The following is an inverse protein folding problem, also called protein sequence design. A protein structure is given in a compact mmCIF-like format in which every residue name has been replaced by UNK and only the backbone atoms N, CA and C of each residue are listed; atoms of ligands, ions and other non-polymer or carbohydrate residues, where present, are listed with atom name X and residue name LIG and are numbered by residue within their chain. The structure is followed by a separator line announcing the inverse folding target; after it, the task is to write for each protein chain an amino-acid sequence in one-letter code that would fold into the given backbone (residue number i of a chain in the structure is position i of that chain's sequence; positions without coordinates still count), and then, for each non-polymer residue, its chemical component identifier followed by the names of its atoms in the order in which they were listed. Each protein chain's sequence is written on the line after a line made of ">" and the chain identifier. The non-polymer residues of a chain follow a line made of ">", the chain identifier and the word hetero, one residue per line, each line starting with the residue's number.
data_IF_929336249690
#
_entry.id   IF_929336249690
#
_cell.length_a   1.000
_cell.length_b   1.000
_cell.length_c   1.000
_cell.angle_alpha   90.00
_cell.angle_beta   90.00
_cell.angle_gamma   90.00
#
_symmetry.space_group_name_H-M   'P 1'
#
loop_
_entity.id
_entity.type
_entity.pdbx_description
1 polymer ?
#
# COMPACT_ATOMS: atom_id res chain seq x y z
N UNK A 1 7.12 -19.04 -0.49
CA UNK A 1 6.57 -18.46 -1.11
C UNK A 1 6.79 -18.10 -2.63
N UNK A 2 6.43 -18.47 -3.63
CA UNK A 2 6.97 -18.73 -5.63
C UNK A 2 7.10 -17.50 -5.78
N UNK A 3 7.75 -16.90 -6.71
CA UNK A 3 7.94 -15.43 -6.99
C UNK A 3 6.62 -15.16 -8.15
N UNK A 4 6.21 -16.46 -8.72
CA UNK A 4 4.39 -15.63 -9.60
C UNK A 4 3.52 -16.04 -8.51
N UNK A 5 3.66 -16.44 -7.45
CA UNK A 5 2.27 -16.68 -6.80
C UNK A 5 2.12 -15.26 -5.59
N UNK A 6 3.31 -14.30 -5.53
CA UNK A 6 3.60 -13.38 -4.92
C UNK A 6 3.15 -12.34 -6.21
N UNK A 7 3.27 -12.06 -7.39
CA UNK A 7 2.68 -11.18 -8.44
C UNK A 7 1.42 -11.42 -8.33
N UNK A 8 1.11 -12.36 -8.55
CA UNK A 8 -0.84 -12.53 -8.92
C UNK A 8 -1.63 -11.97 -7.43
N UNK A 9 -0.75 -12.78 -6.14
CA UNK A 9 -0.89 -12.23 -4.74
C UNK A 9 -1.48 -10.40 -4.76
N UNK A 10 -0.09 -9.57 -5.74
CA UNK A 10 0.11 -8.47 -4.85
C UNK A 10 -1.13 -7.34 -5.80
N UNK A 11 -1.00 -8.12 -7.35
CA UNK A 11 -1.77 -7.91 -7.98
C UNK A 11 -3.70 -7.66 -8.23
N UNK A 12 -3.93 -8.83 -7.67
CA UNK A 12 -5.02 -9.09 -7.30
C UNK A 12 -5.67 -8.34 -5.78
N UNK A 13 -4.17 -8.20 -4.68
CA UNK A 13 -4.84 -7.27 -3.74
C UNK A 13 -4.36 -5.52 -4.00
N UNK A 14 -4.19 -5.59 -4.79
CA UNK A 14 -4.35 -3.87 -5.40
C UNK A 14 -5.57 -3.67 -6.32
N UNK A 15 -6.07 -4.85 -6.70
CA UNK A 15 -7.31 -4.40 -7.45
C UNK A 15 -8.64 -4.84 -6.35
N UNK A 16 -8.46 -5.51 -4.79
CA UNK A 16 -9.07 -5.22 -4.07
C UNK A 16 -9.12 -3.80 -3.57
N UNK A 17 -7.98 -3.31 -3.63
CA UNK A 17 -8.30 -1.85 -3.37
C UNK A 17 -9.09 -1.13 -3.84
N UNK A 18 -8.82 -1.21 -5.29
CA UNK A 18 -9.75 -0.21 -6.14
C UNK A 18 -11.59 -0.71 -6.39
N UNK A 19 -12.33 -2.01 -5.75
CA UNK A 19 -12.99 -2.26 -5.40
C UNK A 19 -13.51 -1.77 -4.07
N UNK A 20 -12.60 -1.72 -3.04
CA UNK A 20 -12.76 -1.47 -1.90
C UNK A 20 -13.10 0.54 -1.70
N UNK A 21 -12.20 0.71 -2.38
CA UNK A 21 -12.51 2.28 -2.22
C UNK A 21 -13.79 2.86 -3.19
N UNK A 22 -14.31 1.89 -4.58
CA UNK A 22 -15.84 2.45 -4.89
C UNK A 22 -16.69 2.39 -4.40
N UNK A 23 -16.86 0.87 -3.86
CA UNK A 23 -17.97 1.00 -2.97
C UNK A 23 -18.36 1.36 -1.70
N UNK A 24 -16.98 1.60 -0.87
CA UNK A 24 -16.98 2.36 0.41
C UNK A 24 -16.84 3.88 0.26
N UNK A 25 -16.88 4.52 -0.58
CA UNK A 25 -16.11 5.72 -0.71
C UNK A 25 -16.82 6.49 -2.17
N UNK A 26 -17.51 5.43 -3.33
CA UNK A 26 -17.34 6.02 -4.42
C UNK A 26 -15.75 6.98 -5.15
N UNK A 27 -15.07 6.18 -4.99
CA UNK A 27 -13.25 6.82 -5.00
C UNK A 27 -12.88 5.78 -6.36
N UNK A 28 -12.82 6.48 -7.58
CA UNK A 28 -12.29 5.21 -8.41
C UNK A 28 -10.86 5.49 -8.30
N UNK A 29 -9.83 4.49 -8.33
CA UNK A 29 -8.32 4.39 -8.16
C UNK A 29 -7.83 3.67 -9.65
N UNK A 30 -7.10 4.49 -10.32
CA UNK A 30 -6.84 4.08 -11.74
C UNK A 30 -5.24 4.10 -11.85
N UNK A 31 -4.64 3.37 -11.08
CA UNK A 31 -2.87 3.54 -10.85
C UNK A 31 -2.33 4.76 -11.19
N UNK A 32 -3.05 5.85 -11.17
CA UNK A 32 -1.88 7.23 -11.83
C UNK A 32 -1.43 7.57 -10.42
N UNK A 33 -0.86 8.25 -10.53
CA UNK A 33 0.00 8.98 -9.41
C UNK A 33 -1.02 10.02 -8.43
N UNK A 34 -1.88 10.60 -9.60
CA UNK A 34 -2.70 11.34 -8.51
C UNK A 34 -3.75 10.57 -7.69
N UNK A 35 -4.17 8.92 -8.41
CA UNK A 35 -4.93 8.33 -7.33
C UNK A 35 -4.36 7.70 -6.03
N UNK A 36 -2.69 7.89 -5.72
CA UNK A 36 -1.96 8.22 -4.70
C UNK A 36 -2.50 8.90 -3.69
N UNK A 37 -2.82 10.60 -4.06
CA UNK A 37 -3.29 11.13 -2.80
C UNK A 37 -4.64 10.95 -2.74
N UNK A 38 -5.42 10.03 -3.70
CA UNK A 38 -7.05 9.56 -3.23
C UNK A 38 -6.69 8.55 -2.10
N UNK A 39 -5.59 7.56 -2.11
CA UNK A 39 -5.75 7.01 -1.36
C UNK A 39 -5.17 7.41 0.39
N UNK A 40 -4.23 8.36 0.29
CA UNK A 40 -4.24 9.25 1.40
C UNK A 40 -5.63 9.55 1.73
N UNK A 41 -6.42 10.16 1.36
CA UNK A 41 -8.04 10.30 1.74
C UNK A 41 -9.02 9.43 2.17
N UNK A 42 -8.96 8.43 1.49
CA UNK A 42 -9.33 7.06 1.55
C UNK A 42 -9.20 6.69 3.15
N UNK A 43 -7.49 6.65 3.52
CA UNK A 43 -6.99 5.62 4.61
C UNK A 43 -7.70 6.66 6.08
N UNK A 44 -7.84 8.38 6.00
CA UNK A 44 -8.13 8.96 6.54
C UNK A 44 -9.80 8.62 6.88
N UNK A 45 -10.43 8.44 6.14
CA UNK A 45 -11.59 8.35 5.68
C UNK A 45 -12.17 6.88 6.61
N UNK A 46 -11.58 6.32 6.59
CA UNK A 46 -11.91 4.75 6.53
C UNK A 46 -11.37 4.85 8.52
N UNK A 47 -10.12 5.74 9.03
CA UNK A 47 -10.20 6.46 10.48
C UNK A 47 -11.37 7.06 11.24
N UNK A 48 -11.47 7.48 10.36
CA UNK A 48 -12.73 8.59 10.45
C UNK A 48 -14.16 7.55 10.96
N UNK A 49 -14.37 6.58 9.68
CA UNK A 49 -15.38 5.54 9.76
C UNK A 49 -15.39 4.62 10.47
N UNK A 50 -14.58 5.18 11.22
CA UNK A 50 -14.04 3.27 12.62
C UNK A 50 -13.69 3.72 14.05
N UNK A 51 -13.74 5.30 14.30
CA UNK A 51 -13.49 5.86 15.26
C UNK A 51 -14.36 5.38 16.02
N UNK A 52 -15.33 5.37 16.22
CA UNK A 52 -16.39 4.77 17.23
C UNK A 52 -15.84 2.85 17.51
N UNK A 53 -15.75 2.64 16.19
CA UNK A 53 -15.23 1.00 16.71
C UNK A 53 -13.38 0.69 15.87
N UNK A 54 -12.85 0.46 17.59
CA UNK A 54 -11.62 0.35 17.62
C UNK A 54 -10.62 -0.65 16.06
N UNK A 55 -10.54 0.26 15.21
CA UNK A 55 -10.35 -0.47 14.01
C UNK A 55 -9.59 -2.09 14.32
N UNK A 56 -10.67 -2.96 14.03
CA UNK A 56 -10.04 -4.29 14.46
C UNK A 56 -8.72 -4.52 13.72
N UNK A 57 -8.01 -5.36 14.14
CA UNK A 57 -6.20 -6.09 14.30
C UNK A 57 -6.65 -6.12 12.55
N UNK A 58 -7.66 -7.29 12.18
CA UNK A 58 -8.11 -7.70 10.90
C UNK A 58 -8.13 -6.84 9.64
N UNK A 59 -8.85 -5.91 10.17
CA UNK A 59 -8.99 -4.66 9.18
C UNK A 59 -8.48 -3.58 8.95
N UNK A 60 -7.38 -3.54 9.67
CA UNK A 60 -6.18 -2.49 9.50
C UNK A 60 -5.40 -3.26 8.36
N UNK A 61 -4.47 -5.02 9.05
CA UNK A 61 -3.99 -5.65 8.22
C UNK A 61 -4.49 -5.74 7.26
N UNK A 62 -6.33 -5.87 6.22
CA UNK A 62 -6.63 -5.39 5.75
C UNK A 62 -6.38 -4.81 4.51
N UNK A 63 -6.88 -3.29 5.49
CA UNK A 63 -6.20 -2.33 4.28
C UNK A 63 -4.71 -2.04 3.64
N UNK A 64 -4.00 -2.38 4.93
CA UNK A 64 -2.66 -2.16 4.74
C UNK A 64 -2.02 -2.89 3.94
N UNK A 65 -2.72 -4.58 3.16
CA UNK A 65 -1.99 -4.88 2.51
C UNK A 65 -2.62 -4.51 1.26
N UNK A 66 -3.84 -4.27 1.21
CA UNK A 66 -5.13 -4.24 -0.52
C UNK A 66 -4.27 -2.75 -0.40
N UNK A 67 -4.34 -1.64 -0.17
CA UNK A 67 -3.60 -0.23 -0.47
C UNK A 67 -2.29 -0.25 -0.62
N UNK A 68 -1.28 -0.97 0.24
CA UNK A 68 0.00 -1.18 0.16
C UNK A 68 0.18 -1.76 -0.90
N UNK A 69 -0.18 -2.86 -1.69
CA UNK A 69 -0.31 -3.75 -3.10
C UNK A 69 -0.61 -2.66 -4.21
N UNK A 70 -1.50 -1.94 -3.65
CA UNK A 70 -2.42 -1.07 -5.00
C UNK A 70 -0.95 0.28 -5.35
N UNK A 71 -0.11 0.84 -3.75
CA UNK A 71 0.68 1.85 -3.99
C UNK A 71 1.76 1.33 -5.11
N UNK A 72 2.11 0.01 -4.55
CA UNK A 72 3.23 -0.69 -4.71
C UNK A 72 3.52 -1.15 -6.52
N UNK A 73 1.93 -1.27 -6.85
CA UNK A 73 1.48 -2.16 -8.35
C UNK A 73 1.54 -0.65 -9.17
N UNK A 74 1.48 0.57 -8.24
CA UNK A 74 0.88 2.01 -9.38
C UNK A 74 3.00 2.20 -9.23
N UNK A 75 3.60 2.21 -8.02
CA UNK A 75 5.27 2.43 -8.50
C UNK A 75 5.92 2.08 -9.38
N UNK A 76 5.54 0.54 -9.57
CA UNK A 76 6.08 -0.63 -10.70
C UNK A 76 5.91 -0.01 -11.84
N UNK A 77 4.99 0.88 -12.20
CA UNK A 77 4.05 0.65 -13.41
C UNK A 77 5.09 1.79 -14.07
N UNK A 78 5.79 2.91 -13.10
CA UNK A 78 6.33 4.38 -13.11
C UNK A 78 7.81 3.59 -13.51
N UNK A 79 8.10 3.07 -12.02
CA UNK A 79 9.68 2.98 -11.80
C UNK A 79 10.52 1.12 -11.98
N UNK A 80 9.51 0.28 -12.37
CA UNK A 80 9.53 -1.12 -12.38
C UNK A 80 9.98 -1.43 -10.77
N UNK A 81 10.00 -2.73 -10.99
CA UNK A 81 11.01 -3.42 -9.51
C UNK A 81 10.23 -4.70 -9.57
N UNK A 82 10.31 -5.46 -8.48
CA UNK A 82 10.17 -6.48 -8.24
C UNK A 82 9.54 -7.55 -6.61
N UNK A 83 8.50 -7.56 -6.23
CA UNK A 83 7.92 -7.99 -5.24
C UNK A 83 8.87 -9.32 -4.51
N UNK A 84 8.98 -9.00 -3.21
CA UNK A 84 10.18 -9.91 -2.61
C UNK A 84 8.77 -9.98 -1.06
N UNK A 85 8.85 -11.40 -0.68
CA UNK A 85 8.41 -12.14 0.59
C UNK A 85 9.70 -11.94 1.28
N UNK A 86 10.00 -11.33 2.11
CA UNK A 86 10.84 -11.09 3.20
C UNK A 86 10.61 -11.81 4.24
N UNK A 87 11.14 -12.98 4.51
CA UNK A 87 11.80 -13.40 5.62
C UNK A 87 12.89 -13.61 6.67
N UNK A 88 13.13 -12.75 6.74
CA UNK A 88 14.73 -12.60 7.37
C UNK A 88 13.99 -12.45 8.62
N UNK A 89 13.16 -12.29 9.12
CA UNK A 89 12.78 -12.09 10.91
C UNK A 89 11.84 -13.41 10.42
N UNK A 90 12.04 -14.84 11.25
CA UNK A 90 10.58 -15.51 10.34
C UNK A 90 9.57 -15.42 11.41
N UNK A 91 9.71 -14.69 12.40
CA UNK A 91 8.35 -13.97 13.45
C UNK A 91 7.30 -12.98 12.63
N UNK A 92 8.17 -12.41 11.90
CA UNK A 92 7.65 -10.91 11.33
C UNK A 92 8.07 -11.25 9.92
N UNK A 93 7.29 -12.11 8.96
CA UNK A 93 7.65 -12.10 7.53
C UNK A 93 7.12 -10.36 6.57
N UNK A 94 7.06 -10.30 5.81
CA UNK A 94 6.80 -8.91 5.30
C UNK A 94 7.15 -8.73 3.63
N UNK A 95 6.12 -8.30 3.15
CA UNK A 95 5.96 -8.30 1.85
C UNK A 95 6.97 -6.60 1.27
N UNK A 96 7.93 -6.60 0.76
CA UNK A 96 8.49 -5.29 0.00
C UNK A 96 8.96 -5.22 -1.36
N UNK A 97 9.02 -3.97 -1.84
CA UNK A 97 9.02 -3.93 -3.39
C UNK A 97 10.55 -3.35 -3.73
N UNK A 98 11.20 -4.17 -4.53
CA UNK A 98 12.53 -3.94 -4.60
C UNK A 98 12.85 -3.13 -5.68
N UNK A 99 13.59 -2.52 -5.81
CA UNK A 99 13.82 -0.89 -7.21
C UNK A 99 15.11 -1.17 -6.91
N UNK A 100 16.10 -1.34 -8.01
CA UNK A 100 17.47 -1.09 -7.85
C UNK A 100 18.09 -1.55 -6.73
N UNK A 101 18.68 -0.80 -5.87
CA UNK A 101 19.67 -0.92 -4.76
C UNK A 101 18.64 -0.84 -3.40
N UNK A 102 17.11 -0.42 -3.45
CA UNK A 102 16.24 0.02 -2.63
C UNK A 102 14.91 -0.68 -2.54
N UNK A 103 14.60 -0.84 -1.19
CA UNK A 103 13.59 -1.90 -1.21
C UNK A 103 12.34 -0.83 -0.02
N UNK A 104 10.68 -0.95 -0.53
CA UNK A 104 9.83 -0.39 -0.42
C UNK A 104 8.88 -1.27 0.36
N UNK A 105 8.16 -0.68 1.63
CA UNK A 105 7.37 -1.55 2.18
C UNK A 105 5.98 -0.96 2.57
N UNK A 106 4.99 -0.73 1.54
CA UNK A 106 4.25 -0.16 0.96
C UNK A 106 2.94 -0.45 2.49
N UNK A 107 2.72 -1.41 2.33
CA UNK A 107 2.16 -1.79 3.27
C UNK A 107 2.05 -0.81 5.09
N UNK A 108 3.82 -1.10 5.37
CA UNK A 108 4.25 -0.60 6.45
C UNK A 108 3.81 0.94 6.65
N UNK A 109 4.09 1.53 5.45
CA UNK A 109 3.49 3.04 5.25
C UNK A 109 2.07 3.46 5.66
N UNK A 110 1.06 2.81 4.90
CA UNK A 110 -0.54 2.30 4.84
C UNK A 110 -0.62 2.24 7.10
N UNK A 111 -0.26 1.39 7.19
CA UNK A 111 0.01 0.70 8.89
C UNK A 111 0.64 2.11 9.89
N UNK A 112 1.46 3.09 9.23
CA UNK A 112 2.13 4.01 9.97
C UNK A 112 0.86 5.11 10.09
N UNK A 113 0.35 5.16 8.60
CA UNK A 113 -0.91 6.37 8.79
C UNK A 113 -2.43 5.82 9.43
N UNK A 114 -2.47 4.30 9.52
CA UNK A 114 -4.00 3.95 10.01
C UNK A 114 -3.51 4.10 11.57
N UNK A 115 -2.42 3.54 12.05
CA UNK A 115 -2.37 3.30 13.32
C UNK A 115 -1.45 4.39 14.40
N UNK A 116 -0.28 4.52 13.71
CA UNK A 116 0.59 5.53 14.88
C UNK A 116 0.51 6.87 14.59
N UNK A 117 0.33 7.62 13.46
CA UNK A 117 0.88 8.88 12.96
C UNK A 117 -0.32 9.21 11.30
N UNK A 118 -1.65 9.49 11.78
CA UNK A 118 -2.59 9.90 10.72
C UNK A 118 -1.87 10.88 10.14
N UNK A 119 -1.20 11.67 10.41
CA UNK A 119 0.00 12.71 9.55
C UNK A 119 1.13 12.45 8.54
N UNK A 120 1.03 11.05 8.64
CA UNK A 120 1.68 10.59 7.68
C UNK A 120 1.12 10.12 6.14
N UNK A 121 1.46 10.80 5.21
CA UNK A 121 1.04 10.70 3.89
C UNK A 121 1.88 9.09 3.39
N UNK A 122 1.00 8.84 2.58
CA UNK A 122 1.68 7.67 1.69
C UNK A 122 1.93 8.30 0.29
N UNK A 123 1.60 9.03 -0.03
CA UNK A 123 1.75 10.01 -1.45
C UNK A 123 3.22 10.72 -1.13
N UNK A 124 3.31 11.09 -0.06
CA UNK A 124 4.52 11.92 0.42
C UNK A 124 5.28 11.23 0.21
N UNK A 125 5.74 9.54 0.95
CA UNK A 125 6.60 8.35 0.95
C UNK A 125 6.32 7.68 -0.83
N UNK A 126 5.72 7.42 -1.61
CA UNK A 126 5.52 7.52 -2.83
C UNK A 126 6.34 8.30 -3.30
N UNK A 127 6.00 9.33 -3.52
CA UNK A 127 6.99 10.55 -4.20
C UNK A 127 8.37 10.92 -4.00
N UNK A 128 8.50 10.53 -2.67
CA UNK A 128 10.13 10.15 -2.49
C UNK A 128 10.80 9.07 -3.08
N UNK A 129 10.01 7.74 -3.12
CA UNK A 129 10.75 6.90 -4.02
C UNK A 129 10.92 6.63 -5.06
N UNK A 130 9.47 7.44 -6.04
CA UNK A 130 9.96 7.70 -7.48
C UNK A 130 10.81 8.63 -7.54
N UNK A 131 11.38 9.91 -6.70
CA UNK A 131 12.61 10.81 -7.40
C UNK A 131 13.47 10.07 -6.95
N UNK A 132 13.54 9.26 -5.64
CA UNK A 132 14.97 8.40 -5.31
C UNK A 132 15.30 7.66 -7.09
N UNK A 133 14.40 7.29 -7.43
CA UNK A 133 14.43 6.46 -8.94
C UNK A 133 14.94 7.43 -9.80
N UNK A 134 14.59 8.32 -10.09
CA UNK A 134 15.03 9.19 -10.66
C UNK A 134 16.36 10.09 -11.19
N UNK A 135 17.36 10.06 -9.98
CA UNK A 135 18.22 10.23 -9.86
C UNK A 135 19.65 9.28 -9.45
#
# INVERSE_FOLDING_TARGET
>A
MEQQELNTLMSESAKDATVVAQEEFNIELDYSQQSIALVDDLLLSFIGKYQDKALEDSAVFTLCNIFGAYIGETYKQHAGGTWRYDQTDPKAPFVVLDCKDRSYAFAGICYERLVNDSQISVKSYFDKALHAHTQ
#
